data_IF_571665356444
#
_entry.id   IF_571665356444
#
_cell.length_a   1.000
_cell.length_b   1.000
_cell.length_c   1.000
_cell.angle_alpha   90.00
_cell.angle_beta   90.00
_cell.angle_gamma   90.00
#
_symmetry.space_group_name_H-M   'P 1'
#
loop_
_entity.id
_entity.type
_entity.pdbx_description
1 polymer ?
#
# COMPACT_ATOMS: atom_id res chain seq x y z
N UNK A 1 5.01 5.21 3.69
CA UNK A 1 5.97 4.63 5.48
C UNK A 1 5.73 2.96 5.62
N UNK A 2 3.96 3.61 6.32
CA UNK A 2 3.14 2.14 6.99
C UNK A 2 3.59 0.84 5.81
N UNK A 3 3.15 0.97 4.82
CA UNK A 3 3.04 -0.04 3.55
C UNK A 3 5.03 -0.70 3.65
N UNK A 4 5.76 -0.18 3.55
CA UNK A 4 7.15 -0.65 3.80
C UNK A 4 7.82 -1.04 5.02
N UNK A 5 7.29 -0.39 6.09
CA UNK A 5 7.34 -1.38 7.14
C UNK A 5 6.70 -2.71 7.44
N UNK A 6 5.12 -2.43 6.78
CA UNK A 6 4.79 -3.70 6.92
C UNK A 6 5.43 -4.63 6.02
N UNK A 7 5.95 -4.55 5.16
CA UNK A 7 6.61 -5.08 3.76
C UNK A 7 7.87 -5.60 4.48
N UNK A 8 8.50 -5.02 5.33
CA UNK A 8 10.16 -5.27 6.24
C UNK A 8 9.20 -6.38 7.45
N UNK A 9 8.26 -6.75 7.55
CA UNK A 9 7.73 -7.29 8.71
C UNK A 9 7.01 -8.97 7.89
N UNK A 10 7.32 -8.65 6.63
CA UNK A 10 6.84 -9.67 6.04
C UNK A 10 5.68 -10.06 5.33
N UNK A 11 4.88 -8.35 5.64
CA UNK A 11 3.61 -8.49 4.65
C UNK A 11 3.82 -9.07 3.03
N UNK A 12 2.86 -9.94 2.35
CA UNK A 12 2.51 -10.14 1.51
C UNK A 12 1.52 -9.00 0.71
N UNK A 13 0.72 -8.38 1.44
CA UNK A 13 -0.42 -7.40 1.06
C UNK A 13 -0.18 -6.46 1.62
N UNK A 14 -0.74 -5.18 1.12
CA UNK A 14 -1.01 -4.48 2.13
C UNK A 14 -2.21 -3.47 1.72
N UNK A 15 -2.97 -3.18 2.66
CA UNK A 15 -4.06 -2.82 2.31
C UNK A 15 -4.55 -1.21 2.51
N UNK A 16 -4.32 -0.48 1.50
CA UNK A 16 -4.50 1.11 2.44
C UNK A 16 -6.41 1.21 2.27
N UNK A 17 -6.80 1.83 3.30
CA UNK A 17 -8.38 2.19 3.17
C UNK A 17 -8.56 3.92 3.81
N UNK A 18 -7.36 4.79 3.17
CA UNK A 18 -7.40 6.24 4.09
C UNK A 18 -8.84 7.16 2.76
N UNK A 19 -8.72 6.70 1.22
CA UNK A 19 -9.54 7.11 0.57
C UNK A 19 -8.40 8.43 0.04
N UNK A 20 -7.71 8.82 -0.13
CA UNK A 20 -6.21 9.62 -0.30
C UNK A 20 -6.33 9.10 -1.78
N UNK A 21 -6.37 10.63 -2.88
CA UNK A 21 -5.70 10.64 -4.15
C UNK A 21 -4.27 10.26 -4.08
N UNK A 22 -4.40 9.44 -5.66
CA UNK A 22 -2.89 9.03 -5.74
C UNK A 22 -2.39 8.09 -4.63
N UNK A 23 -2.93 7.45 -3.47
CA UNK A 23 -2.24 6.61 -2.00
C UNK A 23 -1.89 5.72 -2.79
N UNK A 24 -2.41 4.74 -3.98
CA UNK A 24 -1.93 3.70 -4.69
C UNK A 24 -0.53 3.59 -5.36
N UNK A 25 0.00 4.90 -6.13
CA UNK A 25 0.58 5.11 -6.92
C UNK A 25 2.04 5.60 -6.02
N UNK A 26 1.81 6.18 -4.60
CA UNK A 26 2.53 6.75 -3.90
C UNK A 26 3.20 5.40 -3.01
N UNK A 27 2.16 4.55 -2.44
CA UNK A 27 2.54 2.89 -1.56
C UNK A 27 3.49 2.17 -3.02
N UNK A 28 2.85 2.41 -3.80
CA UNK A 28 3.80 1.25 -5.41
C UNK A 28 5.06 1.69 -5.58
N UNK A 29 5.35 3.27 -5.56
CA UNK A 29 6.57 3.87 -5.83
C UNK A 29 7.42 3.41 -4.43
N UNK A 30 6.85 4.02 -3.34
CA UNK A 30 7.71 3.73 -1.59
C UNK A 30 7.96 1.85 -1.63
N UNK A 31 6.85 1.17 -1.74
CA UNK A 31 7.69 -0.36 -2.49
C UNK A 31 8.79 -0.61 -3.52
N UNK A 32 8.78 0.02 -4.65
CA UNK A 32 9.46 -0.40 -5.55
C UNK A 32 10.76 -0.03 -4.96
N UNK A 33 10.88 1.59 -4.43
CA UNK A 33 11.46 2.03 -4.14
C UNK A 33 12.87 1.34 -2.86
N UNK A 34 12.21 0.08 -2.23
CA UNK A 34 12.65 -0.21 -0.95
C UNK A 34 13.00 -2.26 -1.39
N UNK A 35 12.52 -2.06 -2.61
CA UNK A 35 12.71 -3.75 -3.15
C UNK A 35 11.34 -4.67 -3.01
N UNK A 36 10.37 -4.18 -2.90
CA UNK A 36 9.61 -5.12 -2.43
C UNK A 36 8.22 -5.01 -3.80
N UNK A 37 8.76 -5.36 -4.97
CA UNK A 37 7.83 -5.21 -5.91
C UNK A 37 7.06 -6.47 -6.04
N UNK A 38 7.06 -7.50 -5.78
CA UNK A 38 6.33 -8.83 -4.89
C UNK A 38 5.56 -8.21 -3.96
N UNK A 39 5.41 -7.40 -3.37
CA UNK A 39 4.08 -7.00 -2.62
C UNK A 39 2.97 -6.51 -2.61
N UNK A 40 1.80 -6.98 -2.53
CA UNK A 40 0.42 -6.61 -3.35
C UNK A 40 0.23 -5.48 -3.17
N UNK A 41 -1.29 -4.66 -3.52
CA UNK A 41 -1.80 -3.77 -2.69
C UNK A 41 -2.85 -3.87 -3.04
N UNK A 42 -3.90 -4.27 -2.17
CA UNK A 42 -5.39 -4.45 -2.47
C UNK A 42 -6.03 -2.95 -1.48
N UNK A 43 -6.15 -1.94 -2.63
CA UNK A 43 -6.73 -1.01 -2.23
C UNK A 43 -8.36 -1.09 -2.21
N UNK A 44 -8.36 -0.21 -1.13
CA UNK A 44 -9.70 -0.35 -0.39
C UNK A 44 -10.04 0.91 -1.61
N UNK A 45 -10.52 0.62 -2.89
CA UNK A 45 -10.82 1.53 -4.20
C UNK A 45 -11.98 2.59 -3.98
N UNK A 46 -13.15 1.85 -3.60
CA UNK A 46 -14.23 2.82 -3.27
C UNK A 46 -14.96 2.30 -1.50
N UNK A 47 -14.36 3.00 -0.81
CA UNK A 47 -15.09 3.04 0.68
C UNK A 47 -15.75 4.37 0.93
N UNK A 48 -16.62 4.10 1.28
CA UNK A 48 -18.04 5.08 1.73
C UNK A 48 -18.03 5.65 2.99
N UNK A 49 -18.40 7.13 3.41
CA UNK A 49 -18.57 7.22 4.70
C UNK A 49 -19.65 6.53 5.26
N UNK A 50 -19.50 5.30 5.78
CA UNK A 50 -20.89 4.58 6.87
C UNK A 50 -21.16 5.32 8.29
#
# INVERSE_FOLDING_TARGET
RAAVAQADAGADVTAPSGMMDGQVAAIRSALDDAGHDQVAILAYAAKYAS
#
